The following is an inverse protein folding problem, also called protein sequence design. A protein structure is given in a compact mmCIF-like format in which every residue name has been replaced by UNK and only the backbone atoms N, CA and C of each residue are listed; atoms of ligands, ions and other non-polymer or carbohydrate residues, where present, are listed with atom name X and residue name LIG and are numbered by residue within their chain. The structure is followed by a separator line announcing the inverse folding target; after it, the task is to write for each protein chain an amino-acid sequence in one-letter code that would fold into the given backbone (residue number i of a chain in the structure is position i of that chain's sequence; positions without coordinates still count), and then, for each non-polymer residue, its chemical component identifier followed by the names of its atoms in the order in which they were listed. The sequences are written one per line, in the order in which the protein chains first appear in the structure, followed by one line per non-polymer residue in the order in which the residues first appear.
data_IF_926731621724
#
_entry.id   IF_926731621724
#
_cell.length_a   1.000
_cell.length_b   1.000
_cell.length_c   1.000
_cell.angle_alpha   90.00
_cell.angle_beta   90.00
_cell.angle_gamma   90.00
#
_symmetry.space_group_name_H-M   'P 1'
#
loop_
_entity.id
_entity.type
_entity.pdbx_description
1 polymer ?
#
# COMPACT_ATOMS: atom_id res chain seq x y z
N UNK A 1 -0.17 2.54 -8.69
CA UNK A 1 1.28 2.43 -7.47
C UNK A 1 1.86 3.92 -7.81
N UNK A 2 2.78 4.49 -6.84
CA UNK A 2 3.25 5.75 -6.93
C UNK A 2 4.89 4.81 -7.52
N UNK A 3 4.87 5.44 -8.38
CA UNK A 3 6.31 5.05 -9.66
C UNK A 3 7.99 5.68 -8.78
N UNK A 4 7.86 6.84 -8.26
CA UNK A 4 9.10 7.13 -7.26
C UNK A 4 8.99 6.54 -5.92
N UNK A 5 7.99 6.03 -5.21
CA UNK A 5 8.12 5.25 -4.35
C UNK A 5 8.83 3.83 -4.14
N UNK A 6 10.24 3.44 -3.34
CA UNK A 6 10.55 1.93 -3.42
C UNK A 6 9.57 0.87 -3.39
N UNK A 7 8.68 1.11 -2.34
CA UNK A 7 7.49 -0.26 -1.68
C UNK A 7 7.19 -0.59 -3.44
N UNK A 8 6.79 0.59 -4.61
CA UNK A 8 6.53 0.01 -5.82
C UNK A 8 7.24 -0.63 -6.73
N UNK A 9 8.42 -1.03 -6.25
CA UNK A 9 9.77 -1.29 -7.38
C UNK A 9 9.05 -2.72 -7.57
N UNK A 10 8.86 -2.70 -8.83
CA UNK A 10 8.15 -3.96 -9.98
C UNK A 10 6.77 -4.25 -9.98
N UNK A 11 5.94 -3.38 -9.34
CA UNK A 11 4.47 -3.44 -9.27
C UNK A 11 3.72 -2.86 -10.67
N UNK A 12 4.30 -2.34 -11.58
CA UNK A 12 3.84 -1.84 -12.36
C UNK A 12 3.24 -0.51 -12.38
N UNK A 13 2.09 -0.38 -13.13
CA UNK A 13 1.48 1.03 -12.77
C UNK A 13 0.01 0.73 -11.67
N UNK A 14 -0.53 -0.60 -11.28
CA UNK A 14 -1.26 -1.07 -10.67
C UNK A 14 -1.23 -2.38 -9.96
N UNK A 15 -1.71 -2.76 -9.02
CA UNK A 15 -1.49 -3.94 -8.54
C UNK A 15 -3.28 -4.19 -8.16
N UNK A 16 -3.75 -5.50 -8.57
CA UNK A 16 -4.81 -6.54 -7.79
C UNK A 16 -4.65 -6.47 -6.26
N UNK A 17 -5.37 -5.86 -5.69
CA UNK A 17 -5.93 -6.09 -4.30
C UNK A 17 -7.16 -6.58 -4.03
N UNK A 18 -7.12 -7.75 -2.78
CA UNK A 18 -7.95 -8.32 -2.38
C UNK A 18 -8.97 -6.86 -1.25
N UNK A 19 -10.03 -6.87 -0.87
CA UNK A 19 -10.66 -5.66 -0.23
C UNK A 19 -11.60 -6.21 0.23
N UNK A 20 -11.41 -6.55 1.68
CA UNK A 20 -12.33 -7.12 2.65
C UNK A 20 -12.65 -6.78 3.68
N UNK A 21 -12.19 -5.03 3.98
CA UNK A 21 -12.28 -4.74 5.08
C UNK A 21 -12.76 -3.27 5.02
N UNK A 22 -13.69 -2.67 6.24
CA UNK A 22 -14.35 -1.25 6.51
C UNK A 22 -13.35 -0.48 6.97
N UNK A 23 -12.21 -0.49 6.88
CA UNK A 23 -11.00 0.32 7.11
C UNK A 23 -10.84 1.18 6.00
N UNK A 24 -10.83 2.43 6.00
CA UNK A 24 -10.43 3.67 5.41
C UNK A 24 -8.94 4.45 5.39
N UNK A 25 -8.19 4.26 4.95
CA UNK A 25 -6.65 5.10 5.40
C UNK A 25 -6.81 6.06 4.65
N UNK A 26 -6.08 7.26 5.04
CA UNK A 26 -6.18 8.53 4.40
C UNK A 26 -4.56 9.05 5.32
N UNK A 27 -3.31 9.61 4.71
CA UNK A 27 -2.40 9.74 4.67
C UNK A 27 -2.33 11.70 4.65
N UNK A 28 -1.65 11.95 5.68
CA UNK A 28 -1.62 13.08 5.88
C UNK A 28 0.42 13.74 6.15
N UNK A 29 0.62 14.41 5.34
CA UNK A 29 2.24 14.95 5.49
C UNK A 29 3.21 15.07 6.28
N UNK A 30 3.76 14.55 6.96
CA UNK A 30 4.55 13.61 5.77
C UNK A 30 4.19 12.09 5.87
N UNK A 31 3.24 11.71 6.38
CA UNK A 31 2.64 10.18 5.54
C UNK A 31 3.43 9.92 4.17
N UNK A 32 3.87 8.98 3.96
CA UNK A 32 3.67 9.19 2.05
C UNK A 32 3.21 7.94 1.59
N UNK A 33 2.30 7.14 1.06
CA UNK A 33 1.39 6.87 0.17
C UNK A 33 2.03 5.87 -1.21
N UNK A 34 2.62 5.00 -0.99
CA UNK A 34 3.32 3.94 -2.09
C UNK A 34 1.90 3.38 -3.31
N UNK A 35 0.83 3.32 -2.46
CA UNK A 35 -0.71 2.82 -3.50
C UNK A 35 -1.63 3.30 -2.51
N UNK A 36 -1.91 3.87 -3.52
CA UNK A 36 -3.67 4.41 -3.72
C UNK A 36 -4.49 3.27 -4.52
N UNK A 37 -5.96 3.37 -3.56
CA UNK A 37 -6.76 2.68 -4.60
C UNK A 37 -7.39 3.40 -5.72
N UNK A 38 -7.91 2.62 -6.61
CA UNK A 38 -8.10 3.77 -7.55
C UNK A 38 -8.91 4.96 -7.51
N UNK A 39 -9.42 6.01 -8.54
CA UNK A 39 -10.98 6.46 -8.62
C UNK A 39 -12.11 5.51 -8.95
N UNK A 40 -13.15 6.01 -8.36
CA UNK A 40 -14.52 5.46 -8.26
C UNK A 40 -15.12 5.28 -9.66
N UNK A 41 -14.66 5.77 -10.92
CA UNK A 41 -14.91 5.31 -12.09
C UNK A 41 -14.23 3.62 -12.32
N UNK A 42 -13.04 3.42 -12.03
CA UNK A 42 -12.27 2.17 -12.43
C UNK A 42 -12.07 1.65 -10.83
N UNK A 43 -12.40 1.53 -9.68
CA UNK A 43 -12.60 0.77 -8.71
C UNK A 43 -12.47 -0.61 -8.44
N UNK A 44 -13.63 -0.99 -9.52
CA UNK A 44 -13.72 -2.54 -9.12
C UNK A 44 -13.56 -3.35 -10.19
N UNK A 45 -12.22 -4.02 -10.01
CA UNK A 45 -12.01 -5.26 -10.73
C UNK A 45 -12.77 -6.27 -10.65
N UNK A 46 -13.68 -6.68 -9.70
CA UNK A 46 -14.53 -7.75 -9.77
C UNK A 46 -15.49 -8.03 -8.22
N UNK A 47 -16.00 -8.90 -8.01
CA UNK A 47 -16.70 -8.91 -6.74
C UNK A 47 -17.93 -8.16 -6.49
N UNK A 48 -18.00 -7.79 -5.11
CA UNK A 48 -19.50 -7.37 -4.53
C UNK A 48 -18.82 -6.39 -4.11
N UNK A 49 -19.12 -4.85 -4.70
CA UNK A 49 -18.65 -3.33 -4.31
C UNK A 49 -19.98 -2.82 -4.29
N UNK A 50 -20.51 -2.26 -2.65
CA UNK A 50 -21.84 -1.27 -2.67
C UNK A 50 -21.23 0.04 -2.47
N UNK A 51 -22.36 0.68 -3.92
CA UNK A 51 -22.11 2.28 -3.97
C UNK A 51 -21.47 3.03 -3.21
N UNK A 52 -22.13 3.00 -2.04
CA UNK A 52 -21.48 3.95 -0.61
C UNK A 52 -20.29 3.64 -0.31
N UNK A 53 -19.73 2.04 -0.18
CA UNK A 53 -18.55 1.93 -0.07
C UNK A 53 -17.57 1.87 -1.32
N UNK A 54 -18.02 1.95 -2.82
CA UNK A 54 -17.42 2.21 -3.87
C UNK A 54 -16.55 4.06 -3.82
N UNK A 55 -17.89 5.17 -3.27
CA UNK A 55 -17.26 6.22 -3.24
C UNK A 55 -15.91 6.78 -2.01
N UNK A 56 -16.72 5.31 -1.04
CA UNK A 56 -16.16 5.98 0.62
C UNK A 56 -14.30 5.99 0.26
N UNK A 57 -14.27 4.53 -0.44
CA UNK A 57 -12.91 4.01 -0.27
C UNK A 57 -11.81 4.52 -1.59
N UNK A 58 -12.89 5.16 -2.64
CA UNK A 58 -12.14 6.11 -3.95
C UNK A 58 -11.01 6.69 -3.05
N UNK A 59 -10.08 6.20 -3.70
CA UNK A 59 -8.72 7.42 -3.92
C UNK A 59 -8.09 7.09 -2.21
N UNK A 60 -8.90 6.34 -1.70
CA UNK A 60 -8.14 6.32 -0.37
C UNK A 60 -6.51 5.39 -0.35
N UNK A 61 -5.73 5.71 0.65
CA UNK A 61 -4.58 4.73 0.82
C UNK A 61 -4.99 3.62 0.98
N UNK A 62 -3.69 2.88 0.09
CA UNK A 62 -4.13 1.26 0.23
C UNK A 62 -2.63 0.77 1.09
N UNK A 63 -1.74 1.60 0.68
CA UNK A 63 -0.13 1.04 1.19
C UNK A 63 0.69 2.41 1.40
N UNK A 64 0.95 2.34 2.76
CA UNK A 64 1.95 4.26 3.65
C UNK A 64 2.79 3.78 4.07
N UNK A 65 3.59 4.68 4.04
CA UNK A 65 5.03 4.83 4.79
C UNK A 65 5.46 5.91 5.76
N UNK A 66 5.46 5.66 6.99
CA UNK A 66 6.05 6.72 8.02
C UNK A 66 7.23 6.64 8.51
N UNK A 67 7.84 7.53 8.57
CA UNK A 67 9.36 7.30 9.40
C UNK A 67 9.00 7.05 10.78
N UNK A 68 9.49 6.12 11.85
CA UNK A 68 9.45 6.25 13.36
C UNK A 68 10.80 6.21 13.89
N UNK A 69 11.05 7.23 14.71
CA UNK A 69 12.98 7.01 15.17
C UNK A 69 13.82 7.15 13.98
N UNK A 70 14.84 5.89 14.09
CA UNK A 70 15.66 5.06 13.18
C UNK A 70 14.65 4.53 11.97
N UNK A 71 13.85 3.51 12.30
CA UNK A 71 13.09 3.08 12.06
C UNK A 71 12.18 3.32 10.74
N UNK A 72 10.83 2.55 10.55
CA UNK A 72 9.79 3.08 9.87
C UNK A 72 8.51 2.04 10.02
N UNK A 73 7.25 2.71 9.88
CA UNK A 73 5.97 1.91 9.67
C UNK A 73 5.65 2.02 8.34
N UNK A 74 4.52 0.95 7.98
CA UNK A 74 4.30 0.30 6.65
C UNK A 74 3.26 -0.19 7.20
N UNK A 75 1.49 0.65 6.87
CA UNK A 75 0.57 0.36 6.86
C UNK A 75 -0.18 0.06 5.70
N UNK A 76 -0.71 -1.74 5.54
CA UNK A 76 -1.28 -2.09 4.71
C UNK A 76 -2.84 -1.86 5.02
N UNK A 77 -4.03 -1.32 3.77
CA UNK A 77 -5.54 -1.52 4.56
C UNK A 77 -5.73 -2.56 4.19
N UNK A 78 -5.92 -3.84 3.74
CA UNK A 78 -6.08 -5.06 3.58
C UNK A 78 -4.72 -5.94 3.83
N UNK A 79 -4.79 -7.48 3.99
CA UNK A 79 -3.81 -8.37 4.08
C UNK A 79 -3.74 -8.48 3.19
N UNK A 80 -1.50 -7.95 2.78
CA UNK A 80 -1.36 -8.10 1.35
C UNK A 80 -1.30 -9.63 0.15
N UNK A 81 -1.63 -10.32 1.76
CA UNK A 81 -0.76 -11.91 1.05
C UNK A 81 -2.17 -13.12 1.14
N UNK A 82 -3.46 -12.36 0.95
CA UNK A 82 -4.47 -13.39 1.65
C UNK A 82 -4.40 -15.03 1.46
N UNK A 83 -4.15 -15.78 2.22
CA UNK A 83 -4.10 -17.04 1.80
C UNK A 83 -2.98 -17.41 0.45
N UNK A 84 -2.07 -16.53 0.12
CA UNK A 84 -1.25 -16.78 -1.13
C UNK A 84 -1.72 -16.61 -2.48
N UNK A 85 -2.72 -16.16 -2.50
CA UNK A 85 -3.95 -16.18 -3.97
C UNK A 85 -3.14 -14.92 -4.80
N UNK A 86 -3.06 -13.52 -3.77
CA UNK A 86 -2.42 -12.55 -4.36
C UNK A 86 -1.02 -11.85 -5.16
N UNK A 87 -0.39 -12.55 -5.90
CA UNK A 87 0.88 -12.66 -5.95
C UNK A 87 1.19 -11.00 -5.97
N UNK A 88 0.46 -10.29 -6.78
CA UNK A 88 0.85 -8.56 -7.00
C UNK A 88 1.04 -8.01 -5.85
N UNK A 89 -0.07 -8.00 -4.55
CA UNK A 89 -0.19 -7.19 -3.68
C UNK A 89 0.82 -7.91 -2.35
N UNK A 90 1.31 -8.75 -2.59
CA UNK A 90 2.34 -10.18 -2.02
C UNK A 90 3.63 -9.38 -2.45
N UNK A 91 3.99 -8.95 -3.73
CA UNK A 91 4.93 -8.63 -3.72
C UNK A 91 5.43 -7.12 -3.11
N UNK A 92 4.16 -6.05 -2.80
CA UNK A 92 4.33 -5.15 -2.14
C UNK A 92 5.07 -5.62 -0.44
N UNK A 93 4.34 -6.51 -0.01
CA UNK A 93 4.72 -7.12 1.27
C UNK A 93 6.03 -7.23 1.31
N UNK A 94 6.67 -7.94 0.45
CA UNK A 94 8.41 -9.09 -0.19
C UNK A 94 8.78 -7.83 -0.37
N UNK A 95 8.62 -6.64 -0.95
CA UNK A 95 9.24 -4.89 -0.70
C UNK A 95 9.32 -4.64 0.60
N UNK A 96 8.67 -4.37 1.34
CA UNK A 96 8.81 -3.97 2.64
C UNK A 96 9.51 -4.48 3.21
N UNK A 97 9.51 -6.02 3.41
CA UNK A 97 10.25 -6.86 4.38
C UNK A 97 12.06 -6.85 3.58
N UNK A 98 12.04 -6.71 2.55
CA UNK A 98 13.52 -6.88 2.11
C UNK A 98 13.97 -5.67 1.55
N UNK A 99 13.50 -4.62 0.83
CA UNK A 99 13.71 -3.52 0.88
C UNK A 99 13.53 -2.58 1.85
N UNK A 100 13.00 -2.95 2.74
CA UNK A 100 12.35 -1.68 4.19
C UNK A 100 13.68 -1.42 4.62
N UNK A 101 14.50 -2.01 5.38
CA UNK A 101 15.71 -1.58 6.03
C UNK A 101 16.32 -0.87 5.55
N UNK A 102 16.84 -1.42 3.62
CA UNK A 102 17.48 0.03 3.29
C UNK A 102 17.02 1.23 2.59
N UNK A 103 15.91 0.73 1.92
CA UNK A 103 15.26 1.90 1.42
C UNK A 103 14.48 3.08 2.36
N UNK A 104 14.13 2.93 3.99
CA UNK A 104 12.93 4.12 4.75
C UNK A 104 13.66 3.95 5.96
N UNK A 105 14.78 3.64 6.28
CA UNK A 105 15.24 3.58 7.88
C UNK A 105 16.61 4.30 7.60
N UNK A 106 16.82 4.86 8.62
CA UNK A 106 18.10 5.73 8.91
C UNK A 106 19.09 4.62 9.44
N UNK A 107 20.14 3.86 9.28
CA UNK A 107 21.65 3.77 9.35
C UNK A 107 22.17 4.04 11.31
N UNK A 108 21.95 3.11 11.86
CA UNK A 108 22.27 3.23 13.55
C UNK A 108 23.40 4.08 13.62
N UNK A 109 24.65 3.40 12.79
CA UNK A 109 26.53 3.48 12.78
C UNK A 109 26.46 4.49 11.41
N UNK A 110 27.39 5.34 11.70
CA UNK A 110 27.72 6.18 10.93
C UNK A 110 29.25 6.07 10.50
N UNK A 111 29.53 4.95 9.88
CA UNK A 111 30.70 4.32 9.12
C UNK A 111 30.81 4.87 7.80
#
# INVERSE_FOLDING_TARGET
MDPEHWLSFGCGNYVSVLYNTGNVFMAKNPVKIAGRLAEESNLRLGGLLWPEAKSRIAESAWVTQESYGKGQIIIFATEPHFRGYFRASERVLLNAIYLGPGMGTTHSVSW
#
